data_IF_719996638120
#
_entry.id   IF_719996638120
#
_cell.length_a   1.000
_cell.length_b   1.000
_cell.length_c   1.000
_cell.angle_alpha   90.00
_cell.angle_beta   90.00
_cell.angle_gamma   90.00
#
_symmetry.space_group_name_H-M   'P 1'
#
loop_
_entity.id
_entity.type
_entity.pdbx_description
1 polymer ?
#
# COMPACT_ATOMS: atom_id res chain seq x y z
N UNK A 1 -43.11 45.48 -26.29
CA UNK A 1 -44.02 45.29 -25.05
C UNK A 1 -44.60 43.87 -24.95
N UNK A 2 -44.35 43.60 -25.08
CA UNK A 2 -43.93 42.50 -23.64
C UNK A 2 -42.34 42.15 -23.79
N UNK A 3 -41.03 42.58 -22.53
CA UNK A 3 -39.80 41.51 -22.22
C UNK A 3 -40.33 40.92 -21.20
N UNK A 4 -40.71 39.49 -21.60
CA UNK A 4 -40.77 38.41 -20.85
C UNK A 4 -39.12 37.64 -20.32
N UNK A 5 -38.31 38.13 -19.20
CA UNK A 5 -37.26 37.69 -18.70
C UNK A 5 -37.85 36.52 -17.78
N UNK A 6 -36.99 35.28 -18.10
CA UNK A 6 -36.83 33.88 -17.27
C UNK A 6 -35.37 33.76 -17.50
N UNK A 7 -35.09 33.77 -15.89
CA UNK A 7 -33.65 33.53 -15.38
C UNK A 7 -33.06 32.65 -16.52
N UNK A 8 -31.90 32.59 -16.18
CA UNK A 8 -30.75 31.42 -16.63
C UNK A 8 -30.53 30.72 -15.60
N UNK A 9 -30.75 29.47 -15.76
CA UNK A 9 -30.10 28.04 -15.51
C UNK A 9 -29.15 28.05 -14.55
N UNK A 10 -29.08 28.70 -13.51
CA UNK A 10 -28.16 28.28 -12.33
C UNK A 10 -27.88 27.45 -11.90
N UNK A 11 -28.69 26.09 -11.78
CA UNK A 11 -29.28 24.90 -11.19
C UNK A 11 -27.96 23.72 -11.73
N UNK A 12 -27.63 24.04 -12.91
CA UNK A 12 -26.78 22.60 -14.04
C UNK A 12 -25.29 22.99 -12.97
N UNK A 13 -25.07 24.39 -12.62
CA UNK A 13 -23.87 24.73 -12.46
C UNK A 13 -23.17 24.45 -11.14
N UNK A 14 -24.16 24.26 -10.23
CA UNK A 14 -24.16 23.49 -8.50
C UNK A 14 -24.29 21.84 -8.60
N UNK A 15 -24.58 21.22 -9.50
CA UNK A 15 -24.52 19.68 -10.05
C UNK A 15 -23.16 19.42 -9.83
N UNK A 16 -22.17 20.44 -10.75
CA UNK A 16 -20.76 19.75 -10.93
C UNK A 16 -19.95 20.07 -9.63
N UNK A 17 -20.20 20.44 -8.92
CA UNK A 17 -19.55 20.89 -7.82
C UNK A 17 -19.43 20.14 -6.30
N UNK A 18 -20.17 18.89 -6.37
CA UNK A 18 -20.42 17.58 -5.56
C UNK A 18 -20.23 16.51 -5.90
N UNK A 19 -19.30 16.72 -7.61
CA UNK A 19 -18.74 15.30 -7.64
C UNK A 19 -17.20 15.13 -7.34
N UNK A 20 -17.19 15.45 -6.31
CA UNK A 20 -15.98 15.29 -5.51
C UNK A 20 -15.29 13.97 -5.55
N UNK A 21 -14.07 13.94 -5.41
CA UNK A 21 -12.96 13.14 -6.24
C UNK A 21 -13.30 11.71 -5.54
N UNK A 22 -14.42 11.11 -4.53
CA UNK A 22 -15.28 10.04 -4.44
C UNK A 22 -16.69 10.38 -5.01
N UNK A 23 -16.65 8.90 -6.06
CA UNK A 23 -18.33 8.70 -6.29
C UNK A 23 -19.16 8.34 -5.25
N UNK A 24 -20.61 8.29 -5.37
CA UNK A 24 -21.19 7.56 -4.32
C UNK A 24 -20.80 6.44 -3.39
N UNK A 25 -20.32 5.44 -4.13
CA UNK A 25 -19.70 4.42 -3.73
C UNK A 25 -17.99 4.53 -2.80
N UNK A 26 -17.90 5.01 -3.25
CA UNK A 26 -15.91 6.19 -2.91
C UNK A 26 -16.63 6.59 -1.35
N UNK A 27 -17.84 7.32 -1.42
CA UNK A 27 -17.83 8.26 0.41
C UNK A 27 -18.19 7.26 1.00
N UNK A 28 -18.61 5.63 0.75
CA UNK A 28 -19.56 4.97 1.56
C UNK A 28 -18.37 4.19 1.77
N UNK A 29 -17.52 3.37 1.25
CA UNK A 29 -15.92 2.93 1.51
C UNK A 29 -15.46 3.75 2.62
N UNK A 30 -15.32 5.31 2.17
CA UNK A 30 -14.38 6.24 3.64
C UNK A 30 -15.22 6.47 4.51
N UNK A 31 -16.93 6.28 4.66
CA UNK A 31 -17.38 6.40 5.59
C UNK A 31 -17.02 4.91 6.28
N UNK A 32 -17.22 3.41 6.01
CA UNK A 32 -16.69 2.33 6.71
C UNK A 32 -15.29 2.50 7.19
N UNK A 33 -14.05 3.20 5.76
CA UNK A 33 -12.73 2.87 6.43
C UNK A 33 -12.74 4.18 7.84
N UNK A 34 -13.15 5.26 7.90
CA UNK A 34 -13.36 6.25 8.94
C UNK A 34 -13.75 5.30 10.16
N UNK A 35 -15.19 5.16 10.43
CA UNK A 35 -15.72 4.35 11.53
C UNK A 35 -14.36 3.04 12.37
N UNK A 36 -14.08 2.85 11.40
CA UNK A 36 -13.23 1.26 11.55
C UNK A 36 -12.03 2.15 12.68
N UNK A 37 -11.21 3.03 11.69
CA UNK A 37 -10.27 3.70 12.44
C UNK A 37 -10.94 4.54 13.97
N UNK A 38 -12.14 5.42 13.70
CA UNK A 38 -12.00 5.68 15.08
C UNK A 38 -12.53 4.71 15.88
N UNK A 39 -12.97 3.76 15.83
CA UNK A 39 -13.30 1.89 16.36
C UNK A 39 -12.09 1.89 17.36
N UNK A 40 -11.11 1.82 16.23
CA UNK A 40 -9.77 0.83 16.84
C UNK A 40 -8.88 2.17 17.62
N UNK A 41 -9.00 3.52 17.36
CA UNK A 41 -8.46 4.37 18.07
C UNK A 41 -8.76 4.63 19.54
N UNK A 42 -10.50 4.26 19.44
CA UNK A 42 -10.94 4.06 21.25
C UNK A 42 -10.33 2.61 21.53
N UNK A 43 -10.22 1.63 20.76
CA UNK A 43 -9.69 0.46 21.43
C UNK A 43 -8.02 0.47 21.45
N UNK A 44 -7.49 1.21 20.75
CA UNK A 44 -5.89 1.37 21.62
C UNK A 44 -6.54 2.43 22.93
N UNK A 45 -6.68 3.65 22.89
CA UNK A 45 -6.92 4.11 24.15
C UNK A 45 -7.08 3.78 25.35
N UNK A 46 -8.17 2.20 25.51
CA UNK A 46 -8.63 1.58 26.44
C UNK A 46 -7.17 1.00 26.39
N UNK A 47 -6.87 0.15 25.69
CA UNK A 47 -5.89 -0.98 25.84
C UNK A 47 -4.18 -0.26 26.84
N UNK A 48 -3.95 1.04 26.26
CA UNK A 48 -3.04 2.11 26.55
C UNK A 48 -3.31 2.39 28.15
N UNK A 49 -4.96 2.23 28.64
CA UNK A 49 -5.01 2.93 29.85
C UNK A 49 -4.80 1.56 30.88
N UNK A 50 -4.85 0.55 30.19
CA UNK A 50 -4.77 -0.81 31.06
C UNK A 50 -2.83 -1.53 30.92
N UNK A 51 -1.92 -0.95 29.72
CA UNK A 51 -1.17 -1.26 29.53
C UNK A 51 0.41 -0.32 30.28
N UNK A 52 1.62 -1.31 30.80
CA UNK A 52 2.82 -1.14 30.87
C UNK A 52 3.62 -0.97 29.52
N UNK A 53 3.06 -1.01 28.37
CA UNK A 53 3.91 -0.79 27.21
C UNK A 53 3.15 0.18 26.22
N UNK A 54 3.18 1.50 26.67
CA UNK A 54 2.05 2.54 26.14
C UNK A 54 3.58 2.98 24.63
N UNK A 55 4.77 2.42 24.28
CA UNK A 55 5.42 3.04 23.17
C UNK A 55 4.95 2.20 22.11
N UNK A 56 4.75 0.33 22.30
CA UNK A 56 4.58 -0.45 21.10
C UNK A 56 2.83 0.02 20.76
N UNK A 57 1.81 0.37 21.72
CA UNK A 57 0.15 1.11 21.23
C UNK A 57 0.56 2.14 20.46
N UNK A 58 1.45 3.15 20.93
CA UNK A 58 1.48 4.38 20.31
C UNK A 58 2.15 4.06 18.68
N UNK A 59 3.42 3.25 18.52
CA UNK A 59 3.89 2.60 17.15
C UNK A 59 2.52 2.11 16.33
N UNK A 60 1.73 1.12 16.61
CA UNK A 60 0.87 0.59 16.00
C UNK A 60 -0.37 1.59 15.94
N UNK A 61 -0.70 2.65 16.81
CA UNK A 61 -1.95 3.46 16.37
C UNK A 61 -1.32 4.76 15.12
N UNK A 62 0.11 4.72 15.01
CA UNK A 62 0.26 5.62 14.12
C UNK A 62 0.18 4.69 12.98
N UNK A 63 1.16 3.94 12.69
CA UNK A 63 1.07 2.74 11.44
C UNK A 63 -0.45 2.55 11.34
N UNK A 64 -1.54 2.31 11.78
CA UNK A 64 -2.74 1.82 11.57
C UNK A 64 -3.40 3.00 10.58
N UNK A 65 -3.26 4.45 11.30
CA UNK A 65 -3.44 4.97 10.96
C UNK A 65 -3.12 6.16 10.04
N UNK A 66 -1.60 6.03 9.49
CA UNK A 66 -0.84 6.09 8.44
C UNK A 66 -1.68 4.97 7.27
N UNK A 67 -1.78 3.69 7.77
CA UNK A 67 -2.25 3.14 6.55
C UNK A 67 -4.04 3.24 6.07
N UNK A 68 -5.02 3.82 7.09
CA UNK A 68 -6.04 4.41 6.89
C UNK A 68 -6.01 5.61 6.37
N UNK A 69 -5.43 6.55 6.34
CA UNK A 69 -5.42 7.68 5.63
C UNK A 69 -4.62 7.40 4.16
N UNK A 70 -4.33 6.26 4.17
CA UNK A 70 -3.30 6.32 2.64
C UNK A 70 -4.60 5.67 1.90
N UNK A 71 -5.42 4.20 2.59
CA UNK A 71 -6.71 4.17 2.00
C UNK A 71 -7.92 5.13 1.54
N UNK A 72 -8.28 5.91 2.65
CA UNK A 72 -8.83 7.05 2.10
C UNK A 72 -8.40 7.89 0.97
N UNK A 73 -7.10 8.19 0.97
CA UNK A 73 -6.84 9.43 -0.23
C UNK A 73 -6.05 8.29 -1.45
N UNK A 74 -6.32 7.17 -1.32
CA UNK A 74 -6.06 6.15 -2.42
C UNK A 74 -7.49 6.33 -3.66
N UNK A 75 -8.37 6.58 -3.25
CA UNK A 75 -9.59 6.98 -4.41
C UNK A 75 -9.40 8.53 -4.76
N UNK A 76 -8.86 9.36 -4.48
CA UNK A 76 -8.43 10.89 -4.83
C UNK A 76 -7.43 11.05 -5.38
N UNK A 77 -6.12 9.84 -5.08
CA UNK A 77 -4.94 9.96 -6.16
C UNK A 77 -5.26 9.15 -7.38
N UNK A 78 -6.15 7.97 -7.16
CA UNK A 78 -6.31 7.07 -8.67
C UNK A 78 -6.91 8.57 -9.38
N UNK A 79 -8.38 8.98 -9.03
CA UNK A 79 -8.55 9.70 -9.93
C UNK A 79 -7.71 11.29 -10.25
N UNK A 80 -6.56 11.62 -9.25
CA UNK A 80 -5.82 12.73 -9.97
C UNK A 80 -4.82 12.12 -10.57
N UNK A 81 -4.20 11.06 -10.83
CA UNK A 81 -2.95 10.69 -11.33
C UNK A 81 -3.70 10.23 -13.22
N UNK A 82 -4.88 9.80 -12.64
CA UNK A 82 -5.07 8.92 -14.08
C UNK A 82 -4.79 7.98 -14.15
N UNK A 83 -4.90 6.66 -12.90
CA UNK A 83 -4.37 5.23 -12.61
C UNK A 83 -5.62 4.29 -13.35
N UNK A 84 -6.42 5.01 -14.01
CA UNK A 84 -7.75 4.35 -15.18
C UNK A 84 -7.42 4.04 -16.34
N UNK A 85 -6.50 4.53 -16.40
CA UNK A 85 -5.85 4.19 -18.40
C UNK A 85 -4.97 2.82 -17.94
N UNK A 86 -5.65 1.91 -18.95
CA UNK A 86 -4.78 0.67 -18.83
C UNK A 86 -3.26 0.92 -19.17
N UNK A 87 -2.97 1.43 -20.46
CA UNK A 87 -1.68 2.46 -20.66
C UNK A 87 -1.25 2.07 -19.71
N UNK A 88 -1.39 3.23 -18.40
CA UNK A 88 -0.06 3.29 -17.50
C UNK A 88 0.39 2.37 -16.87
N UNK A 89 -0.73 1.39 -16.31
CA UNK A 89 -0.57 0.09 -15.64
C UNK A 89 0.47 -0.77 -16.25
N UNK A 90 0.52 -1.03 -17.56
CA UNK A 90 1.20 -2.31 -18.60
C UNK A 90 2.45 -1.12 -18.97
N UNK A 91 2.59 0.17 -19.23
CA UNK A 91 3.78 0.91 -19.28
C UNK A 91 4.78 1.01 -17.83
N UNK A 92 3.71 1.09 -16.58
CA UNK A 92 5.08 1.08 -14.97
C UNK A 92 4.86 -0.09 -14.60
N UNK A 93 4.14 -1.75 -15.23
CA UNK A 93 4.31 -2.29 -14.87
C UNK A 93 5.47 -3.20 -15.86
N UNK A 94 5.78 -2.46 -16.79
CA UNK A 94 7.31 -3.22 -18.06
C UNK A 94 6.41 -4.34 -18.18
N UNK A 95 5.14 -4.67 -18.61
CA UNK A 95 5.16 -6.18 -18.80
C UNK A 95 5.76 -7.09 -20.19
N UNK A 96 6.61 -8.02 -20.07
CA UNK A 96 6.97 -8.76 -20.71
C UNK A 96 6.35 -8.97 -22.12
N UNK A 97 6.52 -8.56 -23.18
CA UNK A 97 5.80 -9.12 -24.42
C UNK A 97 4.98 -10.12 -24.44
N UNK A 98 3.69 -10.65 -24.85
CA UNK A 98 3.37 -11.74 -24.99
C UNK A 98 4.21 -13.20 -25.38
N UNK A 99 5.25 -13.13 -25.72
CA UNK A 99 6.11 -14.04 -26.56
C UNK A 99 7.07 -14.10 -25.70
N UNK A 100 7.70 -13.43 -24.45
CA UNK A 100 9.05 -13.68 -23.89
C UNK A 100 9.10 -14.95 -23.31
N UNK A 101 10.03 -15.70 -23.54
CA UNK A 101 9.90 -16.89 -22.81
C UNK A 101 10.42 -16.68 -21.57
N UNK A 102 10.04 -17.69 -20.73
CA UNK A 102 10.90 -17.95 -19.48
C UNK A 102 12.49 -18.42 -19.35
N UNK A 103 13.03 -16.88 -19.31
CA UNK A 103 14.85 -17.45 -19.18
C UNK A 103 15.26 -17.20 -17.47
N UNK A 104 16.28 -17.82 -17.57
CA UNK A 104 17.84 -17.49 -16.01
C UNK A 104 17.40 -15.94 -15.65
N UNK A 105 17.27 -14.73 -16.54
CA UNK A 105 17.47 -13.79 -16.16
C UNK A 105 16.36 -13.07 -15.83
N UNK A 106 14.90 -13.68 -16.38
CA UNK A 106 13.37 -12.91 -15.93
C UNK A 106 13.28 -13.78 -14.04
N UNK A 107 13.69 -14.73 -14.24
CA UNK A 107 13.43 -15.66 -12.80
C UNK A 107 14.60 -14.96 -11.82
N UNK A 108 15.77 -14.75 -12.03
CA UNK A 108 17.16 -14.34 -10.96
C UNK A 108 16.23 -12.52 -11.02
N UNK A 109 15.90 -11.99 -11.87
CA UNK A 109 15.78 -10.53 -11.65
C UNK A 109 13.95 -10.19 -10.65
N UNK A 110 13.30 -11.55 -10.62
CA UNK A 110 12.49 -11.27 -9.65
C UNK A 110 12.60 -11.50 -8.38
N UNK A 111 13.92 -12.83 -8.33
CA UNK A 111 14.26 -13.54 -6.81
C UNK A 111 14.97 -12.36 -6.39
N UNK A 112 16.17 -11.37 -7.07
CA UNK A 112 16.42 -10.52 -6.67
C UNK A 112 15.62 -8.91 -5.89
N UNK A 113 14.45 -9.07 -6.98
CA UNK A 113 13.30 -7.70 -6.31
C UNK A 113 12.62 -8.44 -4.91
N UNK A 114 12.72 -9.68 -4.84
CA UNK A 114 11.95 -10.17 -3.81
C UNK A 114 13.67 -10.21 -2.33
N UNK A 115 14.72 -10.51 -2.50
CA UNK A 115 15.32 -10.57 -1.79
C UNK A 115 15.65 -9.21 -1.77
N UNK A 116 15.51 -7.85 -2.06
CA UNK A 116 16.19 -6.57 -2.29
C UNK A 116 14.38 -6.14 -1.12
N UNK A 117 13.31 -6.38 -1.22
CA UNK A 117 11.87 -6.61 -0.74
C UNK A 117 12.40 -7.12 0.76
N UNK A 118 13.01 -8.20 0.80
CA UNK A 118 13.42 -8.64 2.45
C UNK A 118 14.55 -8.44 3.10
N UNK A 119 15.34 -7.67 2.59
CA UNK A 119 16.48 -6.54 3.27
C UNK A 119 15.96 -5.74 3.37
N UNK A 120 15.14 -4.87 2.16
CA UNK A 120 14.84 -3.11 3.34
C UNK A 120 13.75 -3.68 4.23
N UNK A 121 12.79 -4.97 4.30
CA UNK A 121 12.02 -5.27 5.46
C UNK A 121 13.07 -5.43 6.90
N UNK A 122 14.09 -5.98 6.16
CA UNK A 122 15.42 -6.18 7.51
C UNK A 122 15.94 -4.42 8.58
N UNK A 123 16.12 -4.00 6.96
CA UNK A 123 16.88 -2.85 7.68
C UNK A 123 16.07 -1.88 8.37
N UNK A 124 14.58 -1.69 8.12
CA UNK A 124 13.38 -1.88 8.61
C UNK A 124 13.39 -1.77 9.85
N UNK A 125 13.62 -2.62 9.75
CA UNK A 125 13.44 -3.41 11.83
C UNK A 125 14.45 -2.87 12.40
N UNK A 126 15.43 -2.48 11.95
CA UNK A 126 16.50 -2.16 12.99
C UNK A 126 17.05 -0.77 12.81
N UNK A 127 16.63 -0.22 11.92
CA UNK A 127 16.32 1.24 11.89
C UNK A 127 15.53 1.76 12.66
N UNK A 128 14.09 1.47 12.32
CA UNK A 128 12.63 1.60 13.27
C UNK A 128 12.76 1.83 15.01
N UNK A 129 13.60 0.71 15.10
CA UNK A 129 14.15 0.26 16.73
C UNK A 129 15.07 1.25 17.15
N UNK A 130 15.64 1.66 16.14
CA UNK A 130 17.51 2.73 16.71
C UNK A 130 16.25 4.29 16.28
N UNK A 131 15.46 4.64 15.73
CA UNK A 131 14.78 5.50 15.82
C UNK A 131 13.30 5.84 17.05
N UNK A 132 13.32 4.64 17.27
CA UNK A 132 12.03 4.58 18.33
C UNK A 132 13.14 4.64 19.29
N UNK A 133 14.12 4.49 19.96
CA UNK A 133 14.80 5.01 20.66
C UNK A 133 15.20 6.09 21.14
N UNK A 134 15.73 7.15 19.71
CA UNK A 134 16.27 8.13 19.89
C UNK A 134 14.97 9.06 19.81
N UNK A 135 14.06 9.33 18.73
CA UNK A 135 12.87 9.94 18.20
C UNK A 135 11.62 9.82 18.85
N UNK A 136 11.28 8.68 20.20
CA UNK A 136 10.27 8.08 19.89
C UNK A 136 9.12 7.16 19.57
N UNK A 137 7.94 6.59 19.76
CA UNK A 137 8.07 5.64 19.18
C UNK A 137 6.86 5.97 17.69
N UNK A 138 6.47 7.29 18.40
CA UNK A 138 5.40 8.14 16.79
C UNK A 138 6.72 8.10 15.62
N UNK A 139 7.22 8.58 16.36
CA UNK A 139 8.11 9.22 14.79
C UNK A 139 9.04 8.00 13.96
N UNK A 140 8.94 7.28 14.95
CA UNK A 140 9.51 5.94 14.31
C UNK A 140 7.93 4.83 13.66
N UNK A 141 6.93 5.37 13.98
CA UNK A 141 5.77 4.66 12.94
C UNK A 141 5.88 5.58 11.54
N UNK A 142 5.73 6.90 12.01
CA UNK A 142 5.77 7.27 10.49
C UNK A 142 7.10 7.19 9.63
N UNK A 143 8.38 6.60 10.04
CA UNK A 143 9.34 6.55 9.41
C UNK A 143 9.81 5.04 8.86
N UNK A 144 8.74 4.15 9.92
CA UNK A 144 8.71 3.08 9.65
C UNK A 144 7.88 2.62 8.41
N UNK A 145 6.27 3.55 8.51
CA UNK A 145 5.37 3.33 7.36
C UNK A 145 6.06 4.01 6.18
N UNK A 146 6.69 4.84 5.74
CA UNK A 146 7.40 6.20 4.72
C UNK A 146 8.33 4.81 3.79
N UNK A 147 8.80 4.06 4.92
CA UNK A 147 9.45 2.80 3.66
C UNK A 147 8.73 1.85 3.28
N UNK A 148 8.32 1.83 4.26
CA UNK A 148 7.41 -0.05 4.01
C UNK A 148 6.67 -0.16 2.78
N UNK A 149 5.58 0.85 2.92
CA UNK A 149 5.04 1.59 1.38
C UNK A 149 5.54 1.46 0.37
N UNK A 150 6.32 2.11 0.03
CA UNK A 150 7.18 1.55 -1.10
C UNK A 150 7.96 0.30 -1.11
N UNK A 151 8.89 -0.18 -0.72
CA UNK A 151 8.72 -1.77 -0.16
C UNK A 151 8.11 -2.33 -0.26
N UNK A 152 6.80 -2.71 0.10
CA UNK A 152 5.70 -3.31 -0.01
C UNK A 152 4.94 -3.35 -1.89
N UNK A 153 5.14 -2.08 -2.11
CA UNK A 153 4.37 -1.90 -3.29
C UNK A 153 5.54 -2.66 -4.85
N UNK A 154 6.69 -2.58 -4.49
CA UNK A 154 8.09 -2.75 -5.09
C UNK A 154 8.08 -4.56 -5.12
N UNK A 155 7.74 -4.87 -4.26
CA UNK A 155 7.65 -6.43 -3.65
C UNK A 155 6.33 -6.96 -4.44
N UNK A 156 5.08 -6.04 -4.80
CA UNK A 156 3.51 -6.17 -5.12
C UNK A 156 3.79 -6.25 -6.28
N UNK A 157 4.58 -5.35 -7.27
CA UNK A 157 4.36 -4.76 -8.42
C UNK A 157 5.57 -6.34 -9.20
N UNK A 158 6.54 -6.71 -8.60
CA UNK A 158 7.24 -7.72 -9.16
C UNK A 158 7.32 -9.00 -8.66
N UNK A 159 5.98 -9.39 -7.64
CA UNK A 159 5.35 -10.76 -7.93
C UNK A 159 3.97 -10.84 -8.81
N UNK A 160 3.17 -9.32 -9.04
CA UNK A 160 2.19 -9.52 -10.26
C UNK A 160 3.01 -9.23 -11.46
N UNK A 161 3.93 -8.78 -11.84
CA UNK A 161 4.67 -9.32 -13.04
C UNK A 161 5.30 -10.47 -12.91
N UNK A 162 5.29 -11.35 -12.25
CA UNK A 162 6.03 -12.82 -11.91
C UNK A 162 4.87 -13.61 -12.27
N UNK A 163 3.72 -13.15 -11.61
CA UNK A 163 2.26 -14.13 -12.15
C UNK A 163 2.08 -14.04 -12.81
N UNK A 164 1.56 -12.79 -13.77
CA UNK A 164 1.56 -12.50 -15.34
C UNK A 164 2.06 -13.51 -15.84
N UNK A 165 3.61 -13.82 -16.10
CA UNK A 165 4.18 -14.11 -16.87
C UNK A 165 4.03 -15.92 -16.49
N UNK A 166 3.67 -16.13 -15.79
CA UNK A 166 3.48 -17.63 -15.48
C UNK A 166 2.10 -18.43 -15.43
N UNK A 167 1.15 -17.37 -15.35
CA UNK A 167 -0.23 -17.65 -15.65
C UNK A 167 -0.62 -18.07 -16.83
N UNK A 168 0.76 -18.36 -17.51
CA UNK A 168 0.56 -18.53 -19.17
C UNK A 168 1.51 -20.19 -19.32
N UNK A 169 2.15 -20.42 -18.28
CA UNK A 169 3.07 -21.46 -18.36
C UNK A 169 2.70 -22.52 -17.34
N UNK A 170 3.37 -23.69 -17.69
CA UNK A 170 3.17 -24.42 -16.47
C UNK A 170 3.16 -24.69 -15.80
N UNK A 171 1.96 -24.56 -14.39
CA UNK A 171 1.94 -24.84 -12.67
C UNK A 171 2.87 -24.99 -12.18
N UNK A 172 3.93 -25.99 -12.55
CA UNK A 172 4.74 -26.64 -11.76
C UNK A 172 5.84 -25.97 -11.80
N UNK A 173 6.55 -25.23 -12.68
CA UNK A 173 7.53 -24.22 -12.58
C UNK A 173 7.26 -23.41 -11.76
N UNK A 174 6.10 -22.82 -11.81
CA UNK A 174 5.41 -21.42 -10.78
C UNK A 174 5.42 -21.90 -9.21
N UNK A 175 4.91 -23.30 -9.14
CA UNK A 175 4.93 -23.50 -7.52
C UNK A 175 6.85 -23.46 -6.64
N UNK A 176 7.33 -24.14 -7.84
CA UNK A 176 9.14 -23.76 -7.14
C UNK A 176 9.36 -22.93 -6.98
N UNK A 177 9.36 -21.43 -8.01
CA UNK A 177 9.96 -20.28 -8.13
C UNK A 177 9.02 -19.39 -6.84
N UNK A 178 7.65 -19.58 -6.24
CA UNK A 178 7.37 -18.73 -5.67
C UNK A 178 7.92 -19.49 -4.39
N UNK A 179 8.18 -21.03 -4.09
CA UNK A 179 8.55 -21.26 -2.68
C UNK A 179 9.62 -20.92 -2.84
N UNK A 180 10.58 -20.38 -3.94
CA UNK A 180 12.27 -20.37 -3.18
C UNK A 180 12.14 -18.94 -2.85
N UNK A 181 11.30 -17.84 -3.93
CA UNK A 181 10.79 -16.75 -3.21
C UNK A 181 10.43 -16.78 -2.09
N UNK A 182 9.78 -16.91 -1.43
CA UNK A 182 8.91 -17.40 -0.09
C UNK A 182 9.92 -17.46 1.03
N UNK A 183 10.42 -18.47 0.43
CA UNK A 183 11.62 -19.02 1.27
C UNK A 183 13.47 -17.95 1.53
N UNK A 184 13.08 -17.28 0.65
CA UNK A 184 14.41 -16.32 0.69
C UNK A 184 13.70 -14.71 1.71
N UNK A 185 12.57 -14.67 1.17
CA UNK A 185 12.09 -13.45 2.22
C UNK A 185 11.73 -13.94 3.64
N UNK A 186 11.22 -14.65 3.64
CA UNK A 186 10.98 -15.54 5.29
C UNK A 186 12.49 -15.41 5.90
N UNK A 187 13.78 -16.17 4.86
CA UNK A 187 14.90 -16.12 5.42
C UNK A 187 15.64 -14.73 6.23
N UNK A 188 15.74 -13.93 5.05
CA UNK A 188 15.60 -12.11 5.61
C UNK A 188 14.88 -11.69 6.53
N UNK A 189 13.40 -12.05 6.56
CA UNK A 189 12.32 -11.41 7.61
C UNK A 189 13.01 -12.14 8.98
N UNK A 190 13.25 -13.10 9.27
CA UNK A 190 13.31 -14.26 10.16
C UNK A 190 15.17 -13.34 10.44
N UNK A 191 15.99 -13.20 9.90
CA UNK A 191 17.48 -12.68 10.17
C UNK A 191 17.24 -11.15 10.92
N UNK A 192 16.09 -10.54 10.21
CA UNK A 192 15.44 -9.09 10.76
C UNK A 192 15.44 -8.93 11.82
N UNK A 193 14.42 -10.01 12.18
CA UNK A 193 13.61 -10.66 13.83
C UNK A 193 14.77 -10.75 14.56
N UNK A 194 15.65 -11.53 14.55
CA UNK A 194 16.67 -12.13 15.42
C UNK A 194 18.02 -11.19 15.43
N UNK A 195 18.33 -9.98 14.37
CA UNK A 195 19.04 -9.34 15.00
C UNK A 195 18.73 -7.62 16.09
N UNK A 196 17.12 -7.91 15.86
CA UNK A 196 16.67 -6.92 16.89
C UNK A 196 16.05 -7.54 18.07
N UNK A 197 15.72 -8.79 17.94
CA UNK A 197 16.27 -9.56 19.63
C UNK A 197 16.84 -9.42 20.33
#
# INVERSE_FOLDING_TARGET
MEANNQPADDSENNQQSLDGAYGPWGILIAIVVLLFLAIQDVLFFQIYSLSKNGSAIFFSAVMMNCLGGVLLLFPYLSNKIGFSEESWLVSFLALPAADAKINFPAISNFLGEQALGGFLGTVLFLSTKQIASSLGPVAAGFFCFAIALPSILIATISYFRFVLLFARFSWKSYGIASFISFAIMSGFYWAGVKSVS
#
